data_IF_364543907769
#
_entry.id   IF_364543907769
#
_cell.length_a   1.000
_cell.length_b   1.000
_cell.length_c   1.000
_cell.angle_alpha   90.00
_cell.angle_beta   90.00
_cell.angle_gamma   90.00
#
_symmetry.space_group_name_H-M   'P 1'
#
loop_
_entity.id
_entity.type
_entity.pdbx_description
1 polymer ?
#
# COMPACT_ATOMS: atom_id res chain seq x y z
N UNK A 1 -52.73 32.95 -57.10
CA UNK A 1 -52.92 33.78 -55.46
C UNK A 1 -52.16 32.58 -54.10
N UNK A 2 -51.11 32.25 -54.01
CA UNK A 2 -51.05 31.00 -52.86
C UNK A 2 -51.34 31.67 -51.76
N UNK A 3 -52.30 30.94 -51.62
CA UNK A 3 -53.27 31.18 -50.11
C UNK A 3 -52.50 31.07 -48.76
N UNK A 4 -52.39 32.51 -48.06
CA UNK A 4 -51.98 32.56 -46.41
C UNK A 4 -51.30 30.89 -45.81
N UNK A 5 -52.38 29.81 -45.88
CA UNK A 5 -51.82 28.38 -45.79
C UNK A 5 -51.03 27.82 -46.19
N UNK A 6 -50.41 28.37 -47.63
CA UNK A 6 -49.55 27.56 -48.29
C UNK A 6 -48.40 27.99 -47.74
N UNK A 7 -48.05 29.26 -47.44
CA UNK A 7 -46.52 29.92 -47.18
C UNK A 7 -46.65 29.70 -45.59
N UNK A 8 -47.56 29.24 -44.41
CA UNK A 8 -47.12 28.78 -43.69
C UNK A 8 -46.33 27.23 -43.12
N UNK A 9 -47.09 26.44 -44.46
CA UNK A 9 -47.16 24.91 -44.43
C UNK A 9 -45.80 25.12 -45.00
N UNK A 10 -45.12 25.63 -45.86
CA UNK A 10 -43.98 25.99 -46.50
C UNK A 10 -42.99 26.21 -45.42
N UNK A 11 -43.19 27.17 -45.08
CA UNK A 11 -41.94 27.66 -43.68
C UNK A 11 -42.19 26.57 -42.53
N UNK A 12 -43.34 25.73 -42.35
CA UNK A 12 -43.09 25.15 -41.22
C UNK A 12 -42.19 23.96 -41.33
N UNK A 13 -42.47 23.24 -42.81
CA UNK A 13 -41.77 22.51 -43.65
C UNK A 13 -40.10 22.85 -43.75
N UNK A 14 -40.46 23.81 -43.99
CA UNK A 14 -38.38 24.69 -43.72
C UNK A 14 -37.43 24.27 -42.29
N UNK A 15 -38.66 24.64 -41.44
CA UNK A 15 -38.00 24.80 -40.00
C UNK A 15 -38.19 23.63 -38.82
N UNK A 16 -38.78 22.22 -39.88
CA UNK A 16 -38.72 21.04 -39.41
C UNK A 16 -37.19 20.26 -40.05
N UNK A 17 -37.47 21.08 -41.22
CA UNK A 17 -36.19 20.39 -41.94
C UNK A 17 -34.52 21.09 -40.96
N UNK A 18 -35.01 22.20 -40.90
CA UNK A 18 -33.78 23.19 -40.35
C UNK A 18 -33.08 22.04 -39.02
N UNK A 19 -34.26 21.87 -38.13
CA UNK A 19 -34.47 21.36 -36.86
C UNK A 19 -33.96 20.12 -37.04
N UNK A 20 -34.33 19.13 -37.70
CA UNK A 20 -33.94 17.86 -38.39
C UNK A 20 -32.54 17.41 -38.47
N UNK A 21 -32.04 18.23 -39.40
CA UNK A 21 -30.21 18.64 -39.60
C UNK A 21 -29.62 19.31 -38.71
N UNK A 22 -30.06 19.94 -37.78
CA UNK A 22 -29.33 20.21 -36.11
C UNK A 22 -29.15 19.30 -35.40
N UNK A 23 -30.67 18.48 -34.98
CA UNK A 23 -30.23 17.29 -34.66
C UNK A 23 -29.72 16.50 -35.00
N UNK A 24 -29.51 16.15 -36.37
CA UNK A 24 -28.45 14.92 -37.05
C UNK A 24 -26.64 15.00 -36.67
N UNK A 25 -26.62 16.80 -36.81
CA UNK A 25 -25.46 17.15 -36.27
C UNK A 25 -25.14 17.13 -34.65
N UNK A 26 -26.14 17.35 -34.42
CA UNK A 26 -25.77 16.77 -32.82
C UNK A 26 -25.50 15.81 -32.64
N UNK A 27 -26.39 14.58 -33.07
CA UNK A 27 -25.89 13.05 -32.69
C UNK A 27 -24.68 12.63 -33.25
N UNK A 28 -24.02 13.40 -34.83
CA UNK A 28 -22.84 13.19 -35.15
C UNK A 28 -21.48 13.96 -34.51
N UNK A 29 -22.07 14.77 -33.44
CA UNK A 29 -20.99 15.50 -32.62
C UNK A 29 -20.83 14.72 -31.63
N UNK A 30 -22.54 14.35 -31.01
CA UNK A 30 -22.19 13.04 -29.82
C UNK A 30 -21.64 12.12 -30.11
N UNK A 31 -21.81 11.18 -31.09
CA UNK A 31 -21.04 10.31 -31.79
C UNK A 31 -19.99 10.47 -31.70
N UNK A 32 -19.32 11.70 -32.55
CA UNK A 32 -17.39 12.42 -32.46
C UNK A 32 -17.23 12.32 -31.25
N UNK A 33 -17.66 12.92 -30.19
CA UNK A 33 -17.31 13.19 -28.55
C UNK A 33 -17.18 11.70 -27.62
N UNK A 34 -18.44 10.33 -28.00
CA UNK A 34 -18.47 9.30 -27.68
C UNK A 34 -17.05 8.39 -28.33
N UNK A 35 -16.36 8.70 -29.65
CA UNK A 35 -15.32 7.98 -30.11
C UNK A 35 -14.37 8.61 -29.74
N UNK A 36 -14.50 10.04 -29.46
CA UNK A 36 -13.15 10.78 -28.65
C UNK A 36 -12.99 10.15 -27.26
N UNK A 37 -12.49 9.00 -26.99
CA UNK A 37 -12.42 7.99 -25.43
C UNK A 37 -11.20 9.28 -24.62
N UNK A 38 -11.59 9.35 -23.78
CA UNK A 38 -11.32 9.71 -22.41
C UNK A 38 -11.38 8.67 -21.81
N UNK A 39 -9.39 8.64 -21.18
CA UNK A 39 -8.36 8.13 -21.99
C UNK A 39 -8.73 6.22 -21.24
N UNK A 40 -9.33 5.15 -22.00
CA UNK A 40 -9.16 3.89 -21.24
C UNK A 40 -7.71 3.48 -21.09
N UNK A 41 -7.06 3.83 -21.67
CA UNK A 41 -5.65 3.39 -21.53
C UNK A 41 -4.88 4.46 -20.03
N UNK A 42 -4.88 5.38 -19.79
CA UNK A 42 -4.69 6.37 -18.76
C UNK A 42 -5.53 5.93 -17.62
N UNK A 43 -6.65 5.44 -17.19
CA UNK A 43 -7.76 4.47 -16.74
C UNK A 43 -6.78 3.28 -16.48
N UNK A 44 -6.85 2.45 -17.07
CA UNK A 44 -5.93 0.80 -16.96
C UNK A 44 -4.56 1.00 -16.66
N UNK A 45 -3.27 2.08 -16.51
CA UNK A 45 -2.45 2.35 -16.50
C UNK A 45 -2.74 3.21 -14.64
N UNK A 46 -3.76 3.60 -14.66
CA UNK A 46 -3.94 4.04 -12.90
C UNK A 46 -4.35 2.65 -12.09
N UNK A 47 -4.97 2.25 -12.54
CA UNK A 47 -5.66 0.82 -11.83
C UNK A 47 -4.69 -0.03 -11.76
N UNK A 48 -4.01 -0.46 -12.59
CA UNK A 48 -2.26 -1.02 -12.57
C UNK A 48 -1.17 -0.22 -11.67
N UNK A 49 -0.91 0.60 -11.49
CA UNK A 49 -0.45 1.59 -10.95
C UNK A 49 -1.06 1.10 -9.36
N UNK A 50 -2.14 1.33 -9.01
CA UNK A 50 -2.87 0.96 -7.92
C UNK A 50 -2.41 -0.21 -7.28
N UNK A 51 -2.95 -1.21 -8.28
CA UNK A 51 -2.43 -2.88 -8.00
C UNK A 51 -1.66 -2.78 -7.40
N UNK A 52 -0.11 -2.69 -8.16
CA UNK A 52 1.52 -2.50 -7.87
C UNK A 52 1.41 -1.66 -5.84
N UNK A 53 0.51 -0.57 -6.64
CA UNK A 53 1.01 -0.51 -4.95
C UNK A 53 0.92 -1.18 -3.69
N UNK A 54 -0.75 -1.81 -4.10
CA UNK A 54 -1.41 -2.22 -2.83
C UNK A 54 -0.41 -3.70 -2.63
N UNK A 55 0.27 -4.50 -4.20
CA UNK A 55 1.05 -5.30 -3.90
C UNK A 55 2.43 -5.20 -3.03
N UNK A 56 3.03 -4.04 -3.57
CA UNK A 56 4.10 -3.27 -2.54
C UNK A 56 3.87 -3.00 -1.10
N UNK A 57 2.43 -2.71 -0.85
CA UNK A 57 2.57 -2.98 0.64
C UNK A 57 2.51 -3.95 1.24
N UNK A 58 1.27 -4.98 0.72
CA UNK A 58 1.37 -6.51 1.36
C UNK A 58 2.95 -7.08 1.72
N UNK A 59 3.98 -6.71 0.46
CA UNK A 59 4.86 -7.48 0.75
C UNK A 59 6.04 -7.00 1.54
N UNK A 60 5.93 -5.48 1.73
CA UNK A 60 6.86 -4.62 2.46
C UNK A 60 6.41 -5.23 3.79
N UNK A 61 4.88 -5.48 4.53
CA UNK A 61 3.99 -6.00 5.67
C UNK A 61 4.97 -7.42 5.75
N UNK A 62 4.67 -8.51 4.62
CA UNK A 62 5.22 -9.48 5.27
C UNK A 62 6.94 -9.84 5.48
N UNK A 63 7.81 -8.69 4.96
CA UNK A 63 9.21 -8.53 5.14
C UNK A 63 9.69 -8.00 6.24
N UNK A 64 8.22 -7.11 7.07
CA UNK A 64 8.53 -6.83 8.15
C UNK A 64 8.38 -7.86 9.36
N UNK A 65 7.42 -8.61 8.93
CA UNK A 65 6.91 -9.72 9.54
C UNK A 65 8.03 -10.82 9.96
N UNK A 66 8.93 -11.30 8.76
CA UNK A 66 9.91 -11.80 8.36
C UNK A 66 10.98 -11.23 9.09
N UNK A 67 11.25 -9.74 9.05
CA UNK A 67 12.62 -9.70 9.67
C UNK A 67 12.49 -9.56 11.78
N UNK A 68 10.76 -9.08 11.77
CA UNK A 68 10.47 -9.73 13.35
C UNK A 68 10.95 -10.74 13.33
N UNK A 69 10.73 -12.09 13.27
CA UNK A 69 11.11 -13.40 13.07
C UNK A 69 12.57 -13.67 13.36
N UNK A 70 13.57 -13.33 12.49
CA UNK A 70 14.54 -13.25 12.79
C UNK A 70 15.18 -13.00 13.68
N UNK A 71 14.80 -11.31 13.84
CA UNK A 71 15.08 -10.61 15.61
C UNK A 71 14.69 -11.45 16.76
N UNK A 72 13.60 -12.15 16.66
CA UNK A 72 13.24 -13.39 18.14
C UNK A 72 14.52 -14.27 17.77
N UNK A 73 14.59 -14.48 17.14
CA UNK A 73 15.46 -15.77 17.28
C UNK A 73 16.95 -15.52 17.09
N UNK A 74 17.49 -14.22 17.04
CA UNK A 74 18.87 -13.39 17.43
C UNK A 74 18.10 -13.43 19.06
N UNK A 75 17.14 -12.79 19.70
CA UNK A 75 17.44 -12.57 21.34
C UNK A 75 17.40 -14.17 21.59
N UNK A 76 16.57 -14.81 20.96
CA UNK A 76 16.59 -16.32 21.64
C UNK A 76 18.46 -16.86 21.71
N UNK A 77 18.95 -16.82 20.96
CA UNK A 77 20.05 -16.98 20.60
C UNK A 77 21.19 -15.97 21.68
N UNK A 78 20.92 -14.93 21.79
CA UNK A 78 21.66 -13.96 23.19
C UNK A 78 21.30 -14.73 24.34
N UNK A 79 19.84 -14.94 24.74
CA UNK A 79 19.74 -15.67 25.77
C UNK A 79 20.25 -16.77 25.83
N UNK A 80 20.81 -17.93 25.11
CA UNK A 80 21.26 -18.53 25.08
C UNK A 80 22.63 -18.54 25.78
N UNK A 81 23.45 -17.39 24.87
CA UNK A 81 24.33 -17.35 25.42
C UNK A 81 24.77 -16.45 26.57
N UNK A 82 23.76 -15.90 26.53
CA UNK A 82 23.98 -15.47 28.77
C UNK A 82 23.81 -16.42 29.74
N UNK A 83 22.80 -17.46 29.19
CA UNK A 83 22.73 -18.73 30.38
C UNK A 83 24.51 -19.63 30.00
N UNK A 84 24.69 -19.66 29.19
CA UNK A 84 25.94 -20.43 29.12
C UNK A 84 27.27 -19.46 29.99
N UNK A 85 27.21 -18.31 29.92
CA UNK A 85 27.63 -17.23 30.77
C UNK A 85 27.61 -17.31 32.17
N UNK A 86 26.28 -17.39 32.64
CA UNK A 86 25.90 -17.71 33.97
C UNK A 86 26.41 -19.05 34.04
N UNK A 87 26.44 -20.13 33.50
CA UNK A 87 26.85 -21.39 34.42
C UNK A 87 28.20 -21.24 34.28
N UNK A 88 29.21 -20.41 33.48
CA UNK A 88 30.20 -20.11 33.38
C UNK A 88 31.13 -19.54 34.90
N UNK A 89 30.24 -18.60 34.82
CA UNK A 89 30.23 -17.62 36.16
C UNK A 89 30.44 -18.42 37.47
N UNK A 90 29.34 -19.10 37.61
CA UNK A 90 29.34 -20.29 38.46
C UNK A 90 30.40 -21.00 38.49
N UNK A 91 31.06 -21.68 37.77
CA UNK A 91 32.39 -22.85 37.85
C UNK A 91 34.06 -21.82 37.67
N UNK A 92 33.98 -20.63 37.37
CA UNK A 92 35.22 -19.90 37.34
C UNK A 92 35.86 -20.14 38.71
N UNK A 93 37.46 -20.22 38.51
CA UNK A 93 38.14 -20.41 39.75
C UNK A 93 38.54 -19.26 40.41
N UNK A 94 38.36 -17.99 39.90
CA UNK A 94 38.60 -17.24 40.86
C UNK A 94 37.52 -15.64 40.23
N UNK A 95 37.87 -14.70 41.06
CA UNK A 95 36.65 -13.36 41.15
C UNK A 95 36.78 -12.66 39.79
N UNK A 96 37.82 -12.85 39.37
CA UNK A 96 37.95 -11.72 38.15
C UNK A 96 37.25 -12.04 36.60
N UNK A 97 37.48 -13.59 36.62
CA UNK A 97 36.59 -14.36 35.99
C UNK A 97 35.54 -14.53 35.91
N UNK A 98 35.01 -14.45 37.39
CA UNK A 98 33.79 -14.96 37.06
C UNK A 98 32.90 -13.24 37.40
N UNK A 99 33.33 -12.64 37.71
CA UNK A 99 32.56 -11.09 37.28
C UNK A 99 32.71 -11.21 35.86
N UNK A 100 33.28 -10.94 34.69
CA UNK A 100 34.05 -11.22 33.07
C UNK A 100 32.66 -11.75 32.87
N UNK A 101 32.51 -13.46 33.18
CA UNK A 101 31.30 -13.83 32.60
C UNK A 101 30.01 -13.37 33.29
N UNK A 102 29.64 -12.47 34.22
CA UNK A 102 28.33 -12.29 34.42
C UNK A 102 28.22 -10.66 33.92
N UNK A 103 29.05 -9.84 33.66
CA UNK A 103 28.98 -8.77 32.84
C UNK A 103 28.71 -8.91 31.28
N UNK A 104 29.41 -10.39 30.83
CA UNK A 104 28.86 -10.87 28.89
C UNK A 104 27.45 -11.07 29.56
N UNK A 105 26.94 -12.18 30.10
CA UNK A 105 25.42 -12.36 30.32
C UNK A 105 25.18 -11.42 30.12
N UNK A 106 25.16 -10.38 30.81
CA UNK A 106 24.45 -8.62 30.99
C UNK A 106 24.28 -8.55 29.72
N UNK A 107 25.38 -8.30 29.19
CA UNK A 107 25.27 -7.41 27.56
C UNK A 107 25.22 -8.35 26.78
N UNK A 108 24.39 -9.56 26.69
CA UNK A 108 23.84 -10.65 25.77
C UNK A 108 22.52 -10.25 26.57
N UNK A 109 21.97 -10.71 27.62
CA UNK A 109 20.15 -10.00 27.90
C UNK A 109 20.28 -8.45 27.46
N UNK A 110 20.74 -7.50 27.32
CA UNK A 110 20.52 -6.37 27.16
C UNK A 110 20.48 -6.52 25.34
N UNK A 111 21.20 -6.91 24.75
CA UNK A 111 21.26 -7.41 23.00
C UNK A 111 19.88 -7.86 22.88
N UNK A 112 19.24 -9.23 23.64
CA UNK A 112 18.36 -9.99 23.60
C UNK A 112 17.10 -8.86 23.32
N UNK A 113 17.00 -7.96 24.58
CA UNK A 113 16.12 -6.62 24.54
C UNK A 113 15.91 -6.09 23.45
N UNK A 114 17.25 -5.44 23.06
CA UNK A 114 17.15 -4.81 21.98
C UNK A 114 16.20 -5.45 20.58
N UNK A 115 17.02 -6.41 20.41
CA UNK A 115 16.20 -7.70 19.22
C UNK A 115 14.91 -7.79 19.58
N UNK A 116 14.34 -7.68 20.40
CA UNK A 116 12.98 -8.26 20.69
C UNK A 116 12.10 -6.92 20.72
N UNK A 117 12.71 -5.54 21.05
CA UNK A 117 12.15 -3.63 20.79
C UNK A 117 12.30 -3.75 19.43
N UNK A 118 13.03 -3.92 18.32
CA UNK A 118 13.05 -3.88 16.97
C UNK A 118 12.01 -4.74 16.56
N UNK A 119 12.25 -6.02 17.08
CA UNK A 119 10.83 -6.98 16.63
C UNK A 119 9.42 -6.35 16.57
N UNK A 120 9.22 -6.08 17.85
CA UNK A 120 7.91 -5.47 18.56
C UNK A 120 7.61 -3.86 17.67
N UNK A 121 9.12 -3.23 16.96
CA UNK A 121 8.59 -2.04 15.91
C UNK A 121 8.03 -2.66 14.29
N UNK A 122 9.22 -3.74 14.31
CA UNK A 122 8.51 -4.17 13.00
C UNK A 122 7.53 -4.66 12.88
N UNK A 123 6.72 -5.17 13.66
CA UNK A 123 5.14 -6.20 13.73
C UNK A 123 4.26 -5.17 13.49
N UNK A 124 4.68 -4.03 15.24
CA UNK A 124 3.57 -2.94 14.78
C UNK A 124 3.68 -1.96 13.81
N UNK A 125 5.06 -2.00 12.31
CA UNK A 125 4.83 -1.54 10.76
C UNK A 125 4.09 -2.24 10.63
N UNK A 126 4.42 -3.51 10.34
CA UNK A 126 3.67 -4.16 9.39
C UNK A 126 2.13 -4.60 9.66
N UNK A 127 1.31 -4.36 11.03
CA UNK A 127 0.64 -4.25 10.74
C UNK A 127 -0.24 -3.03 10.76
N UNK A 128 0.17 -2.26 10.76
CA UNK A 128 -0.30 -0.70 9.81
C UNK A 128 -1.29 0.06 11.01
N UNK A 129 -1.56 1.32 11.82
CA UNK A 129 -2.56 1.99 11.42
C UNK A 129 -3.68 1.40 12.24
N UNK A 130 -4.11 0.94 13.23
CA UNK A 130 -5.66 0.84 13.79
C UNK A 130 -5.29 1.60 15.61
N UNK A 131 -4.79 2.97 15.56
CA UNK A 131 -5.26 3.60 16.81
C UNK A 131 -6.12 4.62 16.72
N UNK A 132 -6.83 4.47 15.49
CA UNK A 132 -8.25 5.50 15.73
C UNK A 132 -9.41 4.77 16.51
N UNK A 133 -9.46 4.77 17.64
CA UNK A 133 -10.36 4.21 18.95
C UNK A 133 -10.64 5.56 19.72
#
# INVERSE_FOLDING_TARGET
>A
MTTDWEVRRLHIKERVAATEERLAQLRLRRSQLAVGEIPSARFRQLKRAHQRVLEAVEHAGAARLAAAGQLERSANAHDAAARAHDIAADRATNDVESIAHVHIAEAHRAAARSDRNLARTHRYKAGGIDDSR
#
